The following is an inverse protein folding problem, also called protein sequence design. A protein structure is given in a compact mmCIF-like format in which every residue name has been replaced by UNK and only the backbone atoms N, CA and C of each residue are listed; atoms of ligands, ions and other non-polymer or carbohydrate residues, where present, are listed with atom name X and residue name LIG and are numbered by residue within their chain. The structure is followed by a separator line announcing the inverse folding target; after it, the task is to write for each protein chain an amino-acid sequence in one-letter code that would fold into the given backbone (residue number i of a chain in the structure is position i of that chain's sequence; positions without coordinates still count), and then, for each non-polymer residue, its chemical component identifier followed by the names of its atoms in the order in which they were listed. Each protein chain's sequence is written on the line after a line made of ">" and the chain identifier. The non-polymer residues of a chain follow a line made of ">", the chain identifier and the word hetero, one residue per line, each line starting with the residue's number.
data_IF_984541574225
#
_entry.id   IF_984541574225
#
_cell.length_a   1.000
_cell.length_b   1.000
_cell.length_c   1.000
_cell.angle_alpha   90.00
_cell.angle_beta   90.00
_cell.angle_gamma   90.00
#
_symmetry.space_group_name_H-M   'P 1'
#
loop_
_entity.id
_entity.type
_entity.pdbx_description
1 polymer ?
#
# COMPACT_ATOMS: atom_id res chain seq x y z
N UNK A 1 11.02 10.93 -4.53
CA UNK A 1 11.91 12.26 -3.57
C UNK A 1 12.33 11.31 -2.50
N UNK A 2 12.10 10.35 -1.64
CA UNK A 2 12.94 9.84 -0.60
C UNK A 2 13.90 8.89 -0.96
N UNK A 3 13.24 8.37 -1.67
CA UNK A 3 14.40 6.82 -2.89
C UNK A 3 15.19 7.50 -3.47
N UNK A 4 15.54 8.52 -4.36
CA UNK A 4 16.23 9.26 -4.93
C UNK A 4 16.93 10.12 -3.89
N UNK A 5 17.21 10.58 -2.90
CA UNK A 5 17.81 10.93 -1.90
C UNK A 5 18.99 10.03 -1.42
N UNK A 6 17.83 8.24 -1.37
CA UNK A 6 18.84 7.61 -0.74
C UNK A 6 19.38 6.77 -1.49
N UNK A 7 19.33 6.98 -2.92
CA UNK A 7 20.84 7.03 -4.12
C UNK A 7 21.90 7.88 -4.06
N UNK A 8 21.42 9.16 -3.44
CA UNK A 8 22.53 9.98 -3.59
C UNK A 8 23.20 9.99 -2.14
N UNK A 9 22.69 9.06 -1.67
CA UNK A 9 23.40 8.89 -0.14
C UNK A 9 24.36 7.92 -0.09
N UNK A 10 23.74 7.32 -1.09
CA UNK A 10 24.57 5.78 -0.84
C UNK A 10 25.84 5.81 -2.00
N UNK A 11 25.49 6.65 -2.72
CA UNK A 11 26.73 6.96 -3.56
C UNK A 11 27.80 7.45 -3.01
N UNK A 12 27.30 8.49 -1.91
CA UNK A 12 28.31 9.37 -1.27
C UNK A 12 28.97 8.49 0.18
N UNK A 13 28.27 7.14 0.64
CA UNK A 13 28.69 5.99 1.54
C UNK A 13 30.18 5.65 1.10
N UNK A 14 29.88 5.55 0.01
CA UNK A 14 31.53 4.84 -0.83
C UNK A 14 32.77 5.68 -0.28
N UNK A 15 32.74 6.93 -0.02
CA UNK A 15 34.10 8.02 -0.02
C UNK A 15 34.22 7.92 1.67
N UNK A 16 33.25 7.66 2.55
CA UNK A 16 33.38 7.38 3.59
C UNK A 16 34.09 5.93 4.54
N UNK A 17 34.07 5.07 3.63
CA UNK A 17 34.98 3.93 4.38
C UNK A 17 34.42 3.11 4.98
N UNK A 18 34.89 3.01 6.38
CA UNK A 18 34.70 2.50 7.29
C UNK A 18 33.35 3.16 8.30
N UNK A 19 33.52 4.41 8.34
CA UNK A 19 31.90 5.36 9.28
C UNK A 19 31.03 4.96 7.94
N UNK A 20 31.17 5.09 6.13
CA UNK A 20 30.17 4.58 5.75
C UNK A 20 29.36 3.48 6.23
N UNK A 21 29.99 2.83 7.09
CA UNK A 21 28.98 1.37 7.22
C UNK A 21 27.26 1.67 8.43
N UNK A 22 27.66 2.55 9.16
CA UNK A 22 27.13 3.05 10.15
C UNK A 22 25.70 4.02 9.26
N UNK A 23 26.31 4.75 8.60
CA UNK A 23 25.40 5.63 7.70
C UNK A 23 24.27 4.90 7.08
N UNK A 24 25.49 3.84 6.15
CA UNK A 24 24.19 2.39 5.46
C UNK A 24 23.57 2.09 6.19
N UNK A 25 23.70 1.37 7.10
CA UNK A 25 22.52 0.81 8.24
C UNK A 25 21.52 1.76 8.77
N UNK A 26 21.57 2.62 9.18
CA UNK A 26 20.98 3.71 9.03
C UNK A 26 20.06 3.83 7.79
N UNK A 27 20.38 4.23 6.83
CA UNK A 27 19.76 4.24 5.14
C UNK A 27 18.61 3.23 4.88
N UNK A 28 19.46 1.41 5.09
CA UNK A 28 18.42 0.97 5.13
C UNK A 28 17.43 0.45 5.97
N UNK A 29 17.42 1.10 7.30
CA UNK A 29 16.33 0.85 8.71
C UNK A 29 15.39 1.74 7.79
N UNK A 30 15.40 2.66 7.07
CA UNK A 30 14.56 4.31 6.83
C UNK A 30 14.25 3.81 5.84
N UNK A 31 15.13 2.95 4.92
CA UNK A 31 14.24 2.73 3.28
C UNK A 31 13.35 1.55 3.09
N UNK A 32 14.01 0.23 4.22
CA UNK A 32 13.85 -0.82 3.85
C UNK A 32 12.09 -0.85 3.84
N UNK A 33 11.37 -0.15 5.24
CA UNK A 33 10.29 0.03 5.46
C UNK A 33 8.92 0.90 4.19
N UNK A 34 10.03 1.55 3.53
CA UNK A 34 9.18 2.73 2.63
C UNK A 34 9.05 1.57 1.36
N UNK A 35 10.07 0.89 0.61
CA UNK A 35 9.78 -0.03 -0.32
C UNK A 35 8.52 -1.30 -0.26
N UNK A 36 8.74 -1.78 0.66
CA UNK A 36 7.70 -2.25 1.15
C UNK A 36 6.01 -1.72 1.30
N UNK A 37 6.05 -0.14 1.71
CA UNK A 37 5.40 0.50 1.60
C UNK A 37 4.36 1.12 0.36
N UNK A 38 5.52 1.50 -0.60
CA UNK A 38 5.11 1.55 -2.10
C UNK A 38 4.67 0.74 -2.72
N UNK A 39 5.13 -0.29 -1.95
CA UNK A 39 4.41 -1.95 -2.90
C UNK A 39 2.77 -2.13 -2.92
N UNK A 40 2.55 -1.67 -1.41
CA UNK A 40 1.62 -1.95 -0.97
C UNK A 40 0.61 -0.59 -1.35
N UNK A 41 0.83 0.63 -1.26
CA UNK A 41 0.16 1.98 -2.40
C UNK A 41 -0.32 1.57 -3.60
N UNK A 42 0.96 0.91 -4.32
CA UNK A 42 0.77 0.58 -5.58
C UNK A 42 -0.84 -0.83 -5.69
N UNK A 43 -0.52 -2.04 -4.98
CA UNK A 43 -1.47 -3.13 -4.84
C UNK A 43 -2.96 -1.97 -4.36
N UNK A 44 -2.84 -1.04 -3.15
CA UNK A 44 -4.15 -0.47 -2.85
C UNK A 44 -5.29 0.61 -3.79
N UNK A 45 -3.90 1.14 -5.41
CA UNK A 45 -4.91 1.90 -5.85
C UNK A 45 -4.37 1.64 -7.73
N UNK A 46 -4.07 0.79 -7.74
CA UNK A 46 -4.06 -0.15 -9.53
C UNK A 46 -5.21 -0.41 -9.27
N UNK A 47 -5.43 0.26 -11.32
CA UNK A 47 -6.76 -0.48 -11.28
C UNK A 47 -7.42 -1.98 -11.83
N UNK A 48 -8.70 -2.55 -11.30
CA UNK A 48 -8.45 -3.94 -11.48
C UNK A 48 -8.93 -4.00 -13.45
N UNK A 49 -7.59 -4.58 -14.20
CA UNK A 49 -7.78 -4.31 -15.39
C UNK A 49 -7.74 -6.26 -15.93
N UNK A 50 -8.75 -6.41 -16.71
CA UNK A 50 -8.14 -7.90 -17.52
C UNK A 50 -7.08 -8.07 -18.51
N UNK A 51 -6.02 -7.40 -18.41
CA UNK A 51 -4.72 -7.98 -18.25
C UNK A 51 -3.88 -7.56 -16.78
N UNK A 52 -3.74 -8.53 -16.45
CA UNK A 52 -2.98 -8.74 -15.15
C UNK A 52 -1.39 -7.53 -15.09
N UNK A 53 -1.58 -6.56 -14.77
CA UNK A 53 0.25 -6.14 -14.41
C UNK A 53 -0.14 -6.03 -13.18
N UNK A 54 1.68 -6.63 -12.48
CA UNK A 54 1.67 -6.76 -11.88
C UNK A 54 1.85 -5.23 -10.57
N UNK A 55 2.14 -5.32 -9.48
CA UNK A 55 2.73 -4.02 -9.00
C UNK A 55 3.83 -3.79 -9.15
N UNK A 56 5.14 -4.40 -9.06
CA UNK A 56 6.33 -4.83 -9.59
C UNK A 56 6.80 -3.81 -10.99
N UNK A 57 5.67 -4.40 -12.09
CA UNK A 57 5.85 -3.74 -13.64
C UNK A 57 5.07 -1.87 -13.07
N UNK A 58 4.75 -1.85 -12.60
CA UNK A 58 4.31 -0.63 -11.96
C UNK A 58 5.01 0.10 -11.57
N UNK A 59 5.43 -0.43 -9.93
CA UNK A 59 6.85 0.39 -9.71
C UNK A 59 7.93 0.56 -10.31
N UNK A 60 8.70 -0.61 -11.24
CA UNK A 60 9.60 -0.04 -11.93
C UNK A 60 9.28 1.05 -13.53
N UNK A 61 8.27 0.67 -13.51
CA UNK A 61 7.72 2.08 -14.68
C UNK A 61 7.63 3.52 -14.01
N UNK A 62 7.06 3.35 -12.72
CA UNK A 62 6.84 4.63 -11.97
C UNK A 62 8.53 4.84 -11.48
N UNK A 63 9.34 4.41 -11.50
CA UNK A 63 10.73 4.71 -11.18
C UNK A 63 11.65 5.21 -12.54
N UNK A 64 11.22 4.88 -13.89
CA UNK A 64 11.84 5.18 -14.60
C UNK A 64 11.00 6.72 -15.40
N UNK A 65 10.04 7.26 -14.59
CA UNK A 65 9.61 9.01 -14.80
C UNK A 65 9.86 9.54 -14.46
N UNK A 66 10.41 11.05 -15.07
CA UNK A 66 10.61 12.29 -14.48
C UNK A 66 10.09 12.32 -13.44
N UNK A 67 10.26 13.65 -11.95
CA UNK A 67 10.00 13.72 -11.43
C UNK A 67 9.05 14.87 -11.62
N UNK A 68 8.85 15.52 -12.68
CA UNK A 68 7.94 16.26 -12.59
C UNK A 68 6.49 15.94 -13.96
N UNK A 69 6.66 15.02 -14.31
CA UNK A 69 5.58 13.75 -14.82
C UNK A 69 5.21 13.10 -13.86
N UNK A 70 5.54 13.08 -12.63
CA UNK A 70 5.02 12.39 -11.15
C UNK A 70 4.14 12.92 -10.76
N UNK A 71 4.17 14.64 -10.86
CA UNK A 71 3.22 15.54 -10.23
C UNK A 71 2.06 15.80 -10.86
N UNK A 72 2.30 15.09 -12.02
CA UNK A 72 0.83 15.20 -12.55
C UNK A 72 0.12 14.11 -12.60
N UNK A 73 -1.62 14.17 -12.12
CA UNK A 73 -2.13 12.74 -11.61
C UNK A 73 -2.90 12.01 -12.86
N UNK A 74 -2.52 13.04 -13.81
CA UNK A 74 -3.11 12.05 -15.33
C UNK A 74 -2.18 10.80 -15.29
N UNK A 75 -0.92 11.24 -15.79
CA UNK A 75 0.40 10.22 -16.02
C UNK A 75 0.31 9.26 -14.89
N UNK A 76 0.17 9.53 -13.50
CA UNK A 76 0.07 8.34 -12.43
C UNK A 76 -1.15 7.42 -12.73
N UNK A 77 -2.43 8.35 -12.88
CA UNK A 77 -3.97 7.74 -13.08
C UNK A 77 -3.44 6.11 -13.97
N UNK A 78 -3.12 6.81 -15.05
CA UNK A 78 -2.60 6.14 -16.70
C UNK A 78 -1.72 4.91 -16.11
N UNK A 79 -0.48 5.15 -15.38
CA UNK A 79 0.18 3.91 -14.71
C UNK A 79 0.01 3.14 -13.97
N UNK A 80 -1.05 3.57 -13.12
CA UNK A 80 -1.95 2.75 -12.20
C UNK A 80 -3.07 1.87 -13.56
N UNK A 81 -3.31 2.20 -14.32
CA UNK A 81 -4.26 1.22 -15.37
C UNK A 81 -5.23 1.90 -15.47
N UNK A 82 -5.60 3.24 -15.11
CA UNK A 82 -7.05 3.57 -15.20
C UNK A 82 -7.51 4.36 -16.61
N UNK A 83 -8.26 4.42 -16.83
CA UNK A 83 -8.60 4.71 -18.58
C UNK A 83 -9.80 5.16 -18.50
N UNK A 84 -9.79 6.63 -19.23
CA UNK A 84 -11.61 7.20 -19.64
C UNK A 84 -10.84 9.10 -18.42
N UNK A 85 -10.29 9.16 -18.95
CA UNK A 85 -9.92 10.68 -18.26
C UNK A 85 -10.85 11.66 -18.32
N UNK A 86 -11.57 11.70 -18.98
CA UNK A 86 -12.75 13.22 -19.63
C UNK A 86 -13.33 13.68 -18.16
N UNK A 87 -13.36 13.05 -17.20
CA UNK A 87 -14.07 13.29 -15.81
C UNK A 87 -13.60 13.07 -14.88
N UNK A 88 -12.17 13.69 -14.50
CA UNK A 88 -11.12 12.66 -12.93
C UNK A 88 -11.87 13.06 -11.68
N UNK A 89 -12.51 13.86 -11.39
CA UNK A 89 -13.63 14.46 -10.50
C UNK A 89 -14.33 13.43 -10.24
N UNK A 90 -15.14 12.28 -11.14
CA UNK A 90 -15.98 11.50 -10.81
C UNK A 90 -15.69 10.22 -10.86
N UNK A 91 -14.30 10.27 -10.63
CA UNK A 91 -13.81 8.48 -10.41
C UNK A 91 -13.67 8.66 -9.38
N UNK A 92 -14.39 7.67 -8.56
CA UNK A 92 -13.70 7.00 -6.83
C UNK A 92 -12.99 6.29 -6.77
N UNK A 93 -11.98 7.01 -7.01
CA UNK A 93 -10.66 5.74 -6.54
C UNK A 93 -10.68 5.52 -4.88
N UNK A 94 -10.57 4.24 -5.19
CA UNK A 94 -11.04 3.89 -2.97
C UNK A 94 -9.87 2.91 -2.87
N UNK A 95 -9.18 2.81 -1.75
CA UNK A 95 -8.18 1.88 -1.35
C UNK A 95 -8.65 0.42 -1.06
N UNK A 96 -7.90 -0.76 -1.79
CA UNK A 96 -8.92 -1.95 -1.48
C UNK A 96 -8.26 -2.72 0.07
N UNK A 97 -7.37 -1.96 1.13
CA UNK A 97 -7.22 -2.17 1.90
C UNK A 97 -5.47 -2.86 2.28
N UNK A 98 -5.24 -3.30 1.26
CA UNK A 98 -3.75 -4.04 1.58
C UNK A 98 -2.48 -3.31 2.51
N UNK A 99 -2.77 -2.03 2.67
CA UNK A 99 -1.93 -1.18 3.92
C UNK A 99 -2.43 -1.73 5.01
N UNK A 100 -3.75 -1.81 5.17
CA UNK A 100 -4.33 -1.39 6.40
C UNK A 100 -4.39 -3.07 7.33
N UNK A 101 -4.76 -3.68 6.04
CA UNK A 101 -4.89 -5.29 6.60
C UNK A 101 -3.56 -6.07 7.07
N UNK A 102 -2.64 -5.21 6.70
CA UNK A 102 -1.33 -5.55 6.30
C UNK A 102 -0.81 -5.27 8.13
N UNK A 103 -1.30 -4.29 8.37
CA UNK A 103 -0.70 -3.94 9.87
C UNK A 103 -1.47 -4.99 10.85
N UNK A 104 -2.19 -5.83 10.68
CA UNK A 104 -3.43 -6.41 11.37
C UNK A 104 -1.76 -7.28 12.08
N UNK A 105 -1.42 -7.69 13.23
CA UNK A 105 -0.73 -9.01 13.95
C UNK A 105 -1.09 -10.05 13.18
N UNK A 106 -0.11 -10.54 12.76
CA UNK A 106 0.04 -12.03 12.20
C UNK A 106 -0.87 -12.80 11.26
N UNK A 107 -1.28 -11.59 10.30
CA UNK A 107 -2.16 -11.61 8.64
C UNK A 107 -1.13 -12.19 7.65
N UNK A 108 -1.59 -13.24 7.56
CA UNK A 108 -0.67 -13.97 6.44
C UNK A 108 -1.40 -13.04 5.10
N UNK A 109 0.06 -12.80 4.09
CA UNK A 109 -0.11 -12.12 2.79
C UNK A 109 -1.34 -13.11 2.06
N UNK A 110 -1.47 -13.67 1.78
CA UNK A 110 -2.43 -14.79 0.88
C UNK A 110 -3.84 -14.12 1.60
N UNK A 111 -4.52 -14.61 3.15
CA UNK A 111 -5.49 -14.10 3.31
C UNK A 111 -5.84 -12.36 3.21
N UNK A 112 -4.77 -11.59 3.16
CA UNK A 112 -5.02 -10.44 2.62
C UNK A 112 -5.40 -10.13 1.22
N UNK A 113 -5.15 -10.72 0.76
CA UNK A 113 -5.15 -11.47 -1.19
C UNK A 113 -7.16 -11.90 -1.09
N UNK A 114 -7.10 -13.02 -0.47
CA UNK A 114 -8.26 -13.31 -0.73
C UNK A 114 -9.32 -11.89 -0.14
N UNK A 115 -8.78 -11.54 0.46
CA UNK A 115 -10.06 -10.86 1.64
C UNK A 115 -10.50 -9.41 0.54
N UNK A 116 -9.15 -8.87 -0.09
CA UNK A 116 -9.05 -8.08 -1.17
C UNK A 116 -10.64 -8.61 -2.26
N UNK A 117 -9.82 -9.68 -2.45
CA UNK A 117 -10.42 -10.53 -3.95
C UNK A 117 -11.82 -10.91 -3.53
N UNK A 118 -12.21 -10.82 -2.26
CA UNK A 118 -13.65 -10.82 -2.02
C UNK A 118 -14.47 -9.91 -1.77
N UNK A 119 -14.25 -8.87 -1.60
CA UNK A 119 -14.49 -7.93 -1.08
C UNK A 119 -14.56 -6.36 -1.75
N UNK A 120 -13.46 -6.56 -2.63
CA UNK A 120 -12.90 -5.31 -3.97
C UNK A 120 -12.26 -3.66 -3.27
N UNK A 121 -13.14 -3.66 -2.11
CA UNK A 121 -13.17 -2.26 -1.66
C UNK A 121 -12.86 -2.48 -0.31
N UNK A 122 -11.70 -1.61 0.70
CA UNK A 122 -11.33 -1.79 1.95
C UNK A 122 -13.06 -0.98 2.58
N UNK A 123 -13.75 -0.71 2.06
CA UNK A 123 -14.51 -0.20 2.77
C UNK A 123 -15.91 -1.12 2.45
N UNK A 124 -16.13 -2.19 1.52
CA UNK A 124 -16.82 -3.51 1.93
C UNK A 124 -16.53 -4.36 3.15
N UNK A 125 -15.19 -4.66 3.28
CA UNK A 125 -14.41 -5.58 4.54
C UNK A 125 -14.64 -4.39 5.52
N UNK A 126 -14.70 -3.57 6.12
CA UNK A 126 -15.18 -2.51 7.27
C UNK A 126 -16.72 -2.91 7.43
N UNK A 127 -17.00 -2.77 6.41
CA UNK A 127 -19.10 -2.86 6.95
C UNK A 127 -19.28 -4.51 6.87
N UNK A 128 -18.31 -4.98 6.25
CA UNK A 128 -18.52 -7.24 6.32
C UNK A 128 -18.96 -7.44 7.90
N UNK A 129 -19.66 -8.04 8.04
CA UNK A 129 -20.21 -8.87 9.21
C UNK A 129 -18.71 -10.29 9.90
N UNK A 130 -18.75 -10.42 10.55
CA UNK A 130 -18.66 -11.83 11.00
C UNK A 130 -18.53 -13.04 9.86
N UNK A 131 -19.78 -13.29 9.75
CA UNK A 131 -20.05 -14.50 8.83
C UNK A 131 -19.46 -14.01 6.99
N UNK A 132 -19.54 -13.48 6.90
CA UNK A 132 -19.13 -12.96 5.72
C UNK A 132 -17.84 -12.96 5.83
N UNK A 133 -17.32 -12.56 6.56
CA UNK A 133 -15.70 -12.36 6.58
C UNK A 133 -15.18 -14.27 6.89
N UNK A 134 -16.24 -14.90 7.36
CA UNK A 134 -15.65 -16.50 7.79
C UNK A 134 -16.11 -17.22 6.07
N UNK A 135 -16.74 -16.56 5.68
CA UNK A 135 -17.38 -17.10 3.72
C UNK A 135 -15.95 -16.88 3.10
N UNK A 136 -14.69 -16.21 3.03
CA UNK A 136 -13.57 -16.07 2.81
C UNK A 136 -12.70 -17.21 2.94
N UNK A 137 -11.98 -17.72 1.79
CA UNK A 137 -10.71 -18.43 1.46
C UNK A 137 -10.09 -18.36 2.21
N UNK A 138 -9.72 -19.18 3.59
CA UNK A 138 -8.81 -19.31 4.52
C UNK A 138 -9.43 -18.57 5.82
N UNK A 139 -10.07 -18.15 6.07
CA UNK A 139 -10.94 -17.50 6.92
C UNK A 139 -11.71 -18.32 7.70
N UNK A 140 -11.52 -18.79 8.53
CA UNK A 140 -12.61 -19.45 9.85
C UNK A 140 -13.13 -18.18 10.81
N UNK A 141 -13.74 -18.68 11.69
CA UNK A 141 -14.63 -17.81 12.38
C UNK A 141 -13.72 -16.71 13.52
N UNK A 142 -12.96 -17.85 14.10
CA UNK A 142 -11.90 -17.07 15.20
C UNK A 142 -10.94 -16.19 14.18
N UNK A 143 -10.64 -16.27 13.07
CA UNK A 143 -9.75 -15.07 12.32
C UNK A 143 -10.68 -14.25 11.98
N UNK A 144 -12.29 -14.21 11.54
CA UNK A 144 -12.91 -13.36 10.98
C UNK A 144 -13.00 -12.28 12.44
N UNK A 145 -13.46 -12.58 13.12
CA UNK A 145 -13.63 -12.08 14.77
C UNK A 145 -12.53 -11.25 14.99
N UNK A 146 -10.44 -11.97 15.17
CA UNK A 146 -10.01 -11.56 15.22
C UNK A 146 -9.90 -9.87 14.18
N UNK A 147 -10.12 -10.44 12.75
CA UNK A 147 -9.97 -9.09 11.73
C UNK A 147 -11.09 -8.08 12.49
N UNK A 148 -11.86 -8.67 12.79
CA UNK A 148 -13.28 -7.70 12.86
C UNK A 148 -12.70 -6.45 14.01
N UNK A 149 -12.50 -7.17 15.06
CA UNK A 149 -11.59 -6.66 16.42
C UNK A 149 -10.90 -5.76 16.22
N UNK A 150 -9.31 -6.25 14.74
CA UNK A 150 -8.42 -5.15 14.99
C UNK A 150 -9.06 -3.79 13.94
N UNK A 151 -9.44 -3.92 13.06
CA UNK A 151 -10.35 -3.03 12.55
C UNK A 151 -10.96 -1.98 13.09
N UNK A 152 -11.73 -2.23 14.37
CA UNK A 152 -12.64 -1.97 15.22
C UNK A 152 -11.53 -0.74 15.76
N UNK A 153 -10.83 -1.65 16.48
CA UNK A 153 -8.94 -0.79 17.28
C UNK A 153 -8.80 0.38 16.40
N UNK A 154 -8.21 0.16 15.17
CA UNK A 154 -7.62 1.03 14.25
C UNK A 154 -8.47 2.39 14.10
N UNK A 155 -10.10 2.00 13.95
CA UNK A 155 -10.96 3.01 13.71
C UNK A 155 -11.13 3.95 15.19
N UNK A 156 -10.90 3.27 16.09
CA UNK A 156 -11.27 3.66 17.41
C UNK A 156 -9.88 5.03 17.84
N UNK A 157 -8.89 4.66 17.10
CA UNK A 157 -7.46 5.56 17.43
C UNK A 157 -7.13 6.34 16.62
N UNK A 158 -7.92 6.13 15.18
CA UNK A 158 -8.18 7.27 14.26
C UNK A 158 -8.81 8.46 14.32
N UNK A 159 -9.86 7.94 14.99
CA UNK A 159 -10.82 9.17 15.83
C UNK A 159 -9.96 9.60 17.49
N UNK A 160 -9.22 8.90 17.75
CA UNK A 160 -8.77 9.59 18.68
C UNK A 160 -7.89 10.64 18.48
N UNK A 161 -6.70 10.08 17.41
CA UNK A 161 -5.94 11.15 17.22
C UNK A 161 -6.37 12.33 16.60
N UNK A 162 -7.26 11.99 15.93
CA UNK A 162 -8.15 13.45 15.25
C UNK A 162 -9.18 14.19 16.25
N UNK A 163 -9.19 14.05 17.33
CA UNK A 163 -9.69 14.80 18.34
C UNK A 163 -8.93 15.48 19.34
N UNK A 164 -7.68 15.39 18.91
CA UNK A 164 -6.38 15.90 19.98
C UNK A 164 -5.76 17.15 19.13
N UNK A 165 -6.13 17.59 17.97
CA UNK A 165 -5.56 18.66 17.36
C UNK A 165 -6.61 19.54 17.16
#
# INVERSE_FOLDING_TARGET
>A
MVMRIADEIEENIYELGNDGRLVRMQLEEIVGDLEKEEMLIIKDYMAHKKKKRTADEILSELSEIQYEELTKPITIAKILGYENFDNYDEIGVYPKGYRILNKIPRMPSNIVENLVESFKSFQHILAADIESLDDVDGIGEVRAKTIKQALKRMQEQFVFDNIII
#
